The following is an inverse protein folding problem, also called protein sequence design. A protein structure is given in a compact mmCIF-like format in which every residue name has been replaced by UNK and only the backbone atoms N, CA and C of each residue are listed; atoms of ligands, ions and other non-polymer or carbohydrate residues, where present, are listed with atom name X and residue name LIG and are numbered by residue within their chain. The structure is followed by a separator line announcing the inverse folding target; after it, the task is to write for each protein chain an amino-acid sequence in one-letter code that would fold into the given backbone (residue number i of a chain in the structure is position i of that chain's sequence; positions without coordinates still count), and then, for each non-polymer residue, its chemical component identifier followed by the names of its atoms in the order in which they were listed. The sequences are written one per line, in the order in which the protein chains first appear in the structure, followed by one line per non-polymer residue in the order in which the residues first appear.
data_IF_527549663497
#
_entry.id   IF_527549663497
#
_cell.length_a   1.000
_cell.length_b   1.000
_cell.length_c   1.000
_cell.angle_alpha   90.00
_cell.angle_beta   90.00
_cell.angle_gamma   90.00
#
_symmetry.space_group_name_H-M   'P 1'
#
loop_
_entity.id
_entity.type
_entity.pdbx_description
1 polymer ?
#
# COMPACT_ATOMS: atom_id res chain seq x y z
N UNK A 1 -100.17 -40.02 45.39
CA UNK A 1 -98.99 -39.66 46.21
C UNK A 1 -98.02 -39.47 45.62
N UNK A 2 -96.98 -38.71 45.43
CA UNK A 2 -95.86 -38.25 45.14
C UNK A 2 -94.83 -38.56 44.60
N UNK A 3 -94.48 -38.23 43.55
CA UNK A 3 -93.28 -38.07 42.45
C UNK A 3 -92.20 -38.57 42.50
N UNK A 4 -91.42 -39.13 41.55
CA UNK A 4 -89.97 -38.40 41.04
C UNK A 4 -89.61 -38.80 39.75
N UNK A 5 -89.71 -38.34 38.76
CA UNK A 5 -88.68 -38.66 37.93
C UNK A 5 -87.69 -38.08 37.63
N UNK A 6 -86.43 -39.08 37.66
CA UNK A 6 -84.84 -38.75 37.69
C UNK A 6 -84.98 -38.44 36.40
N UNK A 7 -84.57 -37.26 35.68
CA UNK A 7 -83.85 -37.04 35.00
C UNK A 7 -82.10 -36.68 35.13
N UNK A 8 -81.57 -38.33 34.01
CA UNK A 8 -80.19 -38.41 34.47
C UNK A 8 -79.67 -37.49 32.54
N UNK A 9 -79.32 -35.96 33.21
CA UNK A 9 -78.79 -35.65 32.19
C UNK A 9 -77.32 -35.90 31.90
N UNK A 10 -76.96 -36.65 30.78
CA UNK A 10 -75.99 -37.02 30.02
C UNK A 10 -75.02 -36.00 29.89
N UNK A 11 -73.48 -35.99 30.36
CA UNK A 11 -73.01 -34.73 30.20
C UNK A 11 -72.68 -34.93 28.31
N UNK A 12 -72.57 -33.72 27.77
CA UNK A 12 -71.92 -33.54 26.12
C UNK A 12 -70.92 -33.85 26.23
N UNK A 13 -70.07 -34.81 26.11
CA UNK A 13 -68.54 -35.08 26.50
C UNK A 13 -67.84 -35.16 24.87
N UNK A 14 -68.58 -35.44 23.98
CA UNK A 14 -68.46 -34.93 22.49
C UNK A 14 -67.95 -34.29 21.69
N UNK A 15 -69.05 -32.66 21.99
CA UNK A 15 -68.13 -31.94 21.36
C UNK A 15 -66.77 -30.90 21.60
N UNK A 16 -67.21 -31.50 23.17
CA UNK A 16 -65.86 -30.18 24.35
C UNK A 16 -64.47 -31.21 23.46
N UNK A 17 -64.52 -32.25 23.20
CA UNK A 17 -63.42 -33.53 22.08
C UNK A 17 -63.17 -32.29 21.26
N UNK A 18 -64.03 -32.34 20.08
CA UNK A 18 -63.55 -31.86 18.54
C UNK A 18 -63.47 -29.92 18.79
N UNK A 19 -63.85 -29.43 19.18
CA UNK A 19 -63.39 -28.16 19.72
C UNK A 19 -62.00 -28.34 20.56
N UNK A 20 -61.49 -29.08 21.26
CA UNK A 20 -59.80 -29.20 21.83
C UNK A 20 -59.32 -29.65 20.78
N UNK A 21 -59.49 -30.50 19.60
CA UNK A 21 -58.84 -31.29 18.46
C UNK A 21 -58.38 -30.10 17.58
N UNK A 22 -59.49 -29.11 17.39
CA UNK A 22 -59.71 -27.94 16.63
C UNK A 22 -58.46 -27.28 16.73
N UNK A 23 -58.64 -26.12 17.91
CA UNK A 23 -58.00 -25.67 19.00
C UNK A 23 -56.41 -26.60 18.49
N UNK A 24 -55.78 -27.77 18.82
CA UNK A 24 -54.67 -28.42 18.87
C UNK A 24 -54.23 -27.71 17.64
N UNK A 25 -54.74 -28.20 16.36
CA UNK A 25 -54.68 -28.08 15.37
C UNK A 25 -53.84 -26.30 14.78
N UNK A 26 -55.00 -25.60 15.75
CA UNK A 26 -54.41 -24.21 15.12
C UNK A 26 -53.42 -23.40 15.77
N UNK A 27 -52.87 -24.47 16.94
CA UNK A 27 -51.96 -24.07 17.81
C UNK A 27 -50.64 -24.66 17.19
N UNK A 28 -50.60 -25.81 16.56
CA UNK A 28 -49.71 -26.38 15.55
C UNK A 28 -49.52 -25.84 14.54
N UNK A 29 -50.69 -25.44 13.81
CA UNK A 29 -50.45 -24.30 12.74
C UNK A 29 -49.63 -22.88 12.84
N UNK A 30 -49.98 -22.80 14.39
CA UNK A 30 -49.41 -21.33 14.52
C UNK A 30 -48.14 -21.10 14.68
N UNK A 31 -47.53 -22.65 15.41
CA UNK A 31 -46.21 -22.71 15.85
C UNK A 31 -45.39 -23.40 14.60
N UNK A 32 -46.46 -24.02 13.25
CA UNK A 32 -45.36 -23.81 12.33
C UNK A 32 -45.10 -22.26 11.41
N UNK A 33 -46.17 -21.82 11.75
CA UNK A 33 -46.13 -20.20 11.11
C UNK A 33 -44.97 -19.67 11.72
N UNK A 34 -44.82 -19.52 12.59
CA UNK A 34 -43.82 -19.03 13.40
C UNK A 34 -42.31 -19.63 13.50
N UNK A 35 -42.16 -20.66 13.48
CA UNK A 35 -41.06 -21.38 12.71
C UNK A 35 -40.62 -21.07 11.57
N UNK A 36 -41.60 -20.73 10.92
CA UNK A 36 -41.23 -20.13 9.19
C UNK A 36 -41.13 -19.03 9.21
N UNK A 37 -41.35 -17.98 10.08
CA UNK A 37 -41.29 -16.68 10.19
C UNK A 37 -39.58 -16.45 11.02
N UNK A 38 -39.16 -17.40 11.80
CA UNK A 38 -37.86 -17.63 12.62
C UNK A 38 -36.95 -17.51 11.42
N UNK A 39 -37.04 -18.59 10.24
CA UNK A 39 -36.05 -19.12 9.42
C UNK A 39 -35.75 -18.28 8.49
N UNK A 40 -37.28 -17.44 7.91
CA UNK A 40 -37.31 -16.46 7.20
C UNK A 40 -36.32 -15.19 7.61
N UNK A 41 -36.55 -14.37 8.85
CA UNK A 41 -36.00 -13.24 9.64
C UNK A 41 -33.80 -13.93 9.62
N UNK A 42 -34.00 -15.09 9.82
CA UNK A 42 -32.51 -15.61 10.19
C UNK A 42 -31.85 -15.54 8.67
N UNK A 43 -32.60 -15.76 7.31
CA UNK A 43 -32.46 -15.64 5.93
C UNK A 43 -31.79 -14.79 5.94
N UNK A 44 -32.58 -13.62 5.71
CA UNK A 44 -32.43 -12.42 6.00
C UNK A 44 -31.22 -11.88 6.13
N UNK A 45 -31.11 -11.97 7.86
CA UNK A 45 -29.50 -11.62 8.47
C UNK A 45 -28.87 -11.97 7.55
N UNK A 46 -28.49 -13.53 7.25
CA UNK A 46 -27.37 -13.85 6.33
C UNK A 46 -27.21 -13.41 5.31
N UNK A 47 -28.52 -13.21 4.56
CA UNK A 47 -28.22 -12.68 3.02
C UNK A 47 -27.66 -11.14 3.65
N UNK A 48 -27.88 -10.41 3.96
CA UNK A 48 -28.25 -8.90 4.27
C UNK A 48 -26.28 -9.00 5.35
N UNK A 49 -25.61 -9.84 5.61
CA UNK A 49 -24.46 -9.63 6.26
C UNK A 49 -23.58 -10.39 4.99
N UNK A 50 -23.72 -10.63 3.91
CA UNK A 50 -22.87 -11.26 2.72
C UNK A 50 -22.18 -9.76 2.31
N UNK A 51 -21.37 -9.89 2.29
CA UNK A 51 -20.95 -8.68 1.61
C UNK A 51 -20.67 -9.15 0.12
N UNK A 52 -22.00 -8.63 -0.98
CA UNK A 52 -21.84 -8.65 -2.36
C UNK A 52 -20.42 -8.39 -3.15
N UNK A 53 -19.70 -7.25 -2.29
CA UNK A 53 -18.72 -7.07 -3.56
C UNK A 53 -17.17 -7.28 -2.95
N UNK A 54 -16.92 -7.65 -3.76
CA UNK A 54 -15.26 -8.63 -3.65
C UNK A 54 -14.58 -7.21 -4.18
N UNK A 55 -14.17 -6.70 -3.11
CA UNK A 55 -13.04 -5.51 -3.38
C UNK A 55 -11.49 -6.24 -3.52
N UNK A 56 -11.51 -6.17 -4.86
CA UNK A 56 -9.88 -6.96 -5.65
C UNK A 56 -9.62 -5.43 -5.56
N UNK A 57 -7.83 -5.75 -5.31
CA UNK A 57 -7.04 -4.54 -5.32
C UNK A 57 -6.36 -4.79 -6.72
N UNK A 58 -6.76 -4.69 -7.57
CA UNK A 58 -5.94 -4.45 -8.85
C UNK A 58 -5.15 -3.04 -9.33
N UNK A 59 -3.77 -3.47 -9.28
CA UNK A 59 -2.32 -2.66 -9.75
C UNK A 59 -2.83 -2.15 -11.11
N UNK A 60 -2.89 -0.90 -11.64
CA UNK A 60 -3.14 -0.20 -12.59
C UNK A 60 -2.03 -0.31 -13.44
N UNK A 61 -0.76 0.24 -12.77
CA UNK A 61 0.58 0.16 -13.99
C UNK A 61 1.01 0.60 -12.45
N UNK A 62 2.55 0.30 -12.78
CA UNK A 62 3.92 0.38 -12.57
C UNK A 62 4.52 1.64 -12.77
N UNK A 63 5.14 2.50 -11.63
CA UNK A 63 6.13 3.44 -12.16
C UNK A 63 7.49 3.26 -11.57
N UNK A 64 8.43 3.22 -11.88
CA UNK A 64 9.43 2.66 -11.72
C UNK A 64 10.48 3.90 -11.64
N UNK A 65 11.43 4.08 -10.48
CA UNK A 65 12.73 5.03 -10.30
C UNK A 65 13.93 4.89 -10.57
N UNK A 66 15.04 4.91 -11.20
CA UNK A 66 16.39 4.32 -11.07
C UNK A 66 17.38 5.56 -11.51
N UNK A 67 18.26 4.84 -10.60
CA UNK A 67 19.36 6.42 -10.44
C UNK A 67 20.78 5.16 -10.55
N UNK A 68 21.37 5.57 -11.79
CA UNK A 68 22.60 5.38 -12.18
C UNK A 68 23.86 6.32 -11.90
N UNK A 69 25.05 5.98 -11.14
CA UNK A 69 25.98 7.17 -10.98
C UNK A 69 27.23 6.18 -11.99
N UNK A 70 27.85 7.27 -12.34
CA UNK A 70 29.11 6.72 -13.34
C UNK A 70 30.09 8.23 -12.45
N UNK A 71 31.22 7.77 -12.51
CA UNK A 71 32.54 8.97 -12.16
C UNK A 71 33.63 8.74 -13.33
N UNK A 72 34.05 9.82 -13.17
CA UNK A 72 35.46 10.11 -13.96
C UNK A 72 36.61 10.49 -13.08
N UNK A 73 37.74 10.30 -12.63
CA UNK A 73 38.68 10.37 -11.71
C UNK A 73 39.89 10.99 -12.23
N UNK A 74 40.49 12.33 -12.30
CA UNK A 74 41.44 12.72 -12.92
C UNK A 74 42.66 13.22 -12.45
N UNK A 75 43.56 12.01 -12.71
CA UNK A 75 44.92 11.71 -11.95
C UNK A 75 45.83 13.18 -11.86
N UNK A 76 46.77 13.40 -11.16
CA UNK A 76 47.62 13.75 -10.92
C UNK A 76 48.83 12.88 -12.02
N UNK A 77 50.05 14.07 -12.33
CA UNK A 77 51.26 13.16 -13.21
C UNK A 77 51.64 12.25 -12.06
N UNK A 78 51.87 10.92 -12.32
CA UNK A 78 52.17 9.33 -11.60
C UNK A 78 52.90 8.41 -12.48
N UNK A 79 53.57 7.65 -11.92
CA UNK A 79 54.06 6.04 -12.76
C UNK A 79 53.20 4.60 -12.94
N UNK A 80 52.43 5.04 -11.88
CA UNK A 80 51.68 3.98 -11.44
C UNK A 80 50.62 3.52 -12.27
N UNK A 81 50.12 4.44 -12.71
CA UNK A 81 49.07 4.66 -14.37
C UNK A 81 49.47 4.87 -15.35
N UNK A 82 49.63 4.33 -16.33
CA UNK A 82 49.75 4.92 -17.50
C UNK A 82 48.74 5.60 -17.98
N UNK A 83 48.10 6.33 -17.53
CA UNK A 83 46.62 6.91 -17.85
C UNK A 83 46.42 7.89 -16.99
N UNK A 84 45.93 9.48 -17.64
CA UNK A 84 45.84 10.66 -17.11
C UNK A 84 44.19 10.34 -16.00
N UNK A 85 43.22 9.58 -16.23
CA UNK A 85 41.73 9.44 -16.19
C UNK A 85 41.32 8.07 -16.41
N UNK A 86 41.11 7.98 -14.89
CA UNK A 86 40.32 6.46 -14.51
C UNK A 86 39.28 6.34 -14.77
N UNK A 87 38.47 5.47 -15.44
CA UNK A 87 36.84 5.42 -15.14
C UNK A 87 36.08 4.61 -14.24
N UNK A 88 34.89 4.33 -14.40
CA UNK A 88 34.62 3.06 -12.58
C UNK A 88 35.16 1.32 -13.13
N UNK A 89 35.18 0.97 -12.27
CA UNK A 89 35.24 -0.62 -12.35
C UNK A 89 37.27 -0.85 -12.46
N UNK A 90 38.18 0.71 -12.77
CA UNK A 90 39.78 0.59 -11.94
C UNK A 90 39.51 0.63 -10.75
N UNK A 91 40.69 0.09 -9.81
CA UNK A 91 41.17 0.53 -8.41
C UNK A 91 41.72 2.08 -8.39
N UNK A 92 41.21 3.00 -7.69
CA UNK A 92 41.94 3.87 -7.95
C UNK A 92 42.20 4.63 -6.95
N UNK A 93 43.92 5.00 -6.91
CA UNK A 93 44.29 5.21 -5.61
C UNK A 93 44.11 6.79 -5.27
N UNK A 94 43.52 7.14 -4.37
CA UNK A 94 42.55 8.44 -4.13
C UNK A 94 43.70 9.63 -3.96
N UNK A 95 44.84 9.52 -3.52
CA UNK A 95 45.69 10.51 -3.29
C UNK A 95 46.43 10.85 -4.55
N UNK A 96 46.16 9.53 -5.32
CA UNK A 96 46.84 10.75 -6.69
C UNK A 96 45.75 11.23 -7.65
N UNK A 97 44.26 11.23 -6.90
CA UNK A 97 43.23 11.65 -7.57
C UNK A 97 42.98 13.25 -7.82
N UNK A 98 43.77 14.35 -8.54
CA UNK A 98 43.31 15.57 -8.96
C UNK A 98 41.99 16.06 -8.81
N UNK A 99 41.27 15.28 -9.32
CA UNK A 99 39.80 15.99 -9.63
C UNK A 99 39.04 14.47 -9.50
N UNK A 100 37.74 14.56 -9.31
CA UNK A 100 36.35 13.34 -9.21
C UNK A 100 35.28 14.26 -9.61
N UNK A 101 35.04 14.13 -10.76
CA UNK A 101 33.32 14.26 -11.43
C UNK A 101 32.43 13.25 -11.72
N UNK A 102 31.54 12.91 -10.07
CA UNK A 102 30.14 12.15 -10.29
C UNK A 102 29.62 12.60 -11.39
N UNK A 103 28.68 11.57 -11.92
CA UNK A 103 27.52 12.35 -12.71
C UNK A 103 26.19 11.06 -12.34
N UNK A 104 25.47 11.76 -12.29
CA UNK A 104 24.43 10.65 -11.70
C UNK A 104 23.08 11.05 -13.07
N UNK A 105 22.83 9.98 -13.17
CA UNK A 105 22.04 10.04 -14.07
C UNK A 105 20.14 9.33 -13.86
N UNK A 106 19.29 9.95 -13.18
CA UNK A 106 17.91 9.48 -12.84
C UNK A 106 17.05 9.64 -13.98
N UNK A 107 16.22 8.51 -13.80
CA UNK A 107 15.32 8.05 -14.62
C UNK A 107 14.38 7.59 -13.73
N UNK A 108 12.68 8.40 -14.43
CA UNK A 108 11.74 7.67 -13.81
C UNK A 108 10.69 7.69 -14.94
N UNK A 109 10.07 6.09 -14.86
CA UNK A 109 8.85 5.67 -16.35
C UNK A 109 8.07 4.86 -15.75
N UNK A 110 7.25 4.89 -16.35
CA UNK A 110 5.38 4.07 -16.28
C UNK A 110 5.77 2.51 -17.43
N UNK A 111 5.29 1.44 -16.74
CA UNK A 111 5.07 0.12 -17.69
C UNK A 111 3.91 0.69 -18.66
N UNK A 112 3.13 1.53 -18.43
CA UNK A 112 2.18 2.14 -19.32
C UNK A 112 2.16 3.55 -19.69
N UNK A 113 1.74 3.66 -20.84
CA UNK A 113 1.17 5.19 -21.25
C UNK A 113 0.43 5.87 -20.65
N UNK A 114 0.93 6.27 -19.25
CA UNK A 114 -0.04 7.31 -18.40
C UNK A 114 0.64 8.33 -18.19
N UNK A 115 -0.44 10.05 -18.11
CA UNK A 115 -0.12 11.49 -18.08
C UNK A 115 0.71 11.44 -16.43
N UNK A 116 1.86 11.08 -16.30
CA UNK A 116 2.42 11.66 -14.83
C UNK A 116 2.78 13.03 -14.86
N UNK A 117 2.59 13.92 -13.82
CA UNK A 117 2.72 15.03 -13.56
C UNK A 117 3.78 15.33 -12.00
N UNK A 118 4.77 15.80 -12.41
CA UNK A 118 5.48 16.45 -11.50
C UNK A 118 6.75 16.85 -11.21
N UNK A 119 7.73 17.29 -10.45
CA UNK A 119 8.68 18.31 -10.44
C UNK A 119 9.68 16.89 -9.46
N UNK A 120 10.83 17.00 -10.74
CA UNK A 120 11.77 16.72 -9.81
C UNK A 120 13.27 17.37 -9.54
N UNK A 121 13.63 17.20 -8.27
CA UNK A 121 14.16 17.72 -7.63
C UNK A 121 15.27 17.40 -7.28
N UNK A 122 16.83 17.53 -7.15
CA UNK A 122 17.78 16.64 -6.40
C UNK A 122 19.14 18.37 -5.59
N UNK A 123 18.99 17.52 -4.80
CA UNK A 123 20.71 18.17 -3.92
C UNK A 123 21.34 17.27 -3.14
N UNK A 124 22.71 17.97 -3.00
CA UNK A 124 23.54 17.56 -2.67
C UNK A 124 24.16 17.71 -1.17
N UNK A 125 24.08 16.85 -0.06
CA UNK A 125 23.86 17.23 1.65
C UNK A 125 25.40 16.62 1.81
N UNK A 126 26.44 17.54 2.87
CA UNK A 126 27.31 17.25 3.80
C UNK A 126 26.23 16.75 4.61
N UNK A 127 26.57 15.23 5.81
CA UNK A 127 25.98 15.80 7.23
C UNK A 127 27.23 15.04 8.15
N UNK A 128 26.70 15.55 8.83
CA UNK A 128 27.43 14.82 10.39
C UNK A 128 26.12 13.87 11.20
N UNK A 129 26.15 12.77 10.83
CA UNK A 129 24.64 11.96 11.63
C UNK A 129 24.32 12.47 13.03
N UNK A 130 23.08 12.80 13.10
CA UNK A 130 22.71 13.49 14.39
C UNK A 130 23.21 14.93 14.75
N UNK A 131 24.32 15.44 14.08
CA UNK A 131 24.32 17.00 14.23
C UNK A 131 24.29 17.75 13.35
N UNK A 132 24.75 17.59 12.16
CA UNK A 132 24.28 19.18 11.03
C UNK A 132 24.11 17.98 9.68
N UNK A 133 23.75 18.78 9.05
CA UNK A 133 23.32 19.10 7.48
C UNK A 133 23.52 20.09 7.06
N UNK A 134 24.41 20.03 6.14
CA UNK A 134 24.60 21.21 4.51
C UNK A 134 24.67 21.35 3.22
N UNK A 135 23.70 21.49 2.72
CA UNK A 135 23.34 21.87 1.91
C UNK A 135 24.76 22.23 0.80
N UNK A 136 25.30 21.60 -0.30
CA UNK A 136 26.44 22.12 -0.77
C UNK A 136 25.76 22.33 -2.31
N UNK A 137 25.28 21.43 -3.01
CA UNK A 137 24.65 21.98 -4.17
C UNK A 137 22.67 21.97 -4.35
N UNK A 138 22.23 22.68 -5.04
CA UNK A 138 21.16 22.05 -5.30
C UNK A 138 20.45 21.99 -7.13
N UNK A 139 20.43 21.05 -7.50
CA UNK A 139 19.77 21.12 -8.95
C UNK A 139 18.63 21.36 -9.22
N UNK A 140 18.52 22.34 -10.51
CA UNK A 140 17.33 23.21 -11.32
C UNK A 140 16.30 21.66 -11.06
N UNK A 141 15.08 22.81 -10.72
CA UNK A 141 13.64 21.66 -10.56
C UNK A 141 13.46 21.28 -12.03
N UNK A 142 13.17 20.36 -12.18
CA UNK A 142 12.49 19.88 -13.87
C UNK A 142 11.19 19.27 -13.76
N UNK A 143 10.35 19.89 -13.91
CA UNK A 143 8.81 20.13 -14.56
C UNK A 143 8.97 18.48 -14.97
N UNK A 144 7.82 17.74 -15.22
CA UNK A 144 7.77 17.00 -15.67
C UNK A 144 6.44 16.32 -16.14
N UNK A 145 5.89 16.14 -17.25
CA UNK A 145 4.59 15.83 -17.33
C UNK A 145 4.46 14.82 -18.75
N UNK A 146 5.70 13.51 -18.50
CA UNK A 146 5.28 12.37 -19.33
C UNK A 146 5.67 11.29 -18.75
N UNK A 147 5.29 10.18 -18.82
CA UNK A 147 5.50 9.15 -18.42
C UNK A 147 7.06 8.52 -18.44
N UNK A 148 7.56 9.44 -18.75
CA UNK A 148 8.81 9.19 -18.49
C UNK A 148 9.61 10.51 -18.66
N UNK A 149 10.89 10.70 -17.49
CA UNK A 149 12.08 11.60 -17.31
C UNK A 149 13.45 11.14 -17.24
N UNK A 150 14.19 11.48 -17.80
CA UNK A 150 15.79 11.15 -17.93
C UNK A 150 16.68 12.36 -17.33
N UNK A 151 17.09 13.04 -16.47
CA UNK A 151 17.88 13.94 -16.46
C UNK A 151 18.75 13.63 -15.76
N UNK A 152 20.36 14.67 -16.12
CA UNK A 152 21.76 13.99 -15.94
C UNK A 152 22.11 15.34 -15.38
N UNK A 153 22.90 15.15 -13.89
CA UNK A 153 23.60 16.23 -13.10
C UNK A 153 24.78 15.37 -13.28
N UNK A 154 25.98 16.28 -13.03
CA UNK A 154 27.32 16.26 -13.09
C UNK A 154 27.94 17.06 -11.84
N UNK A 155 28.59 16.65 -10.86
CA UNK A 155 29.16 17.25 -9.61
C UNK A 155 30.63 16.92 -9.61
N UNK A 156 31.08 18.21 -9.06
CA UNK A 156 32.44 18.00 -8.30
C UNK A 156 32.96 17.78 -6.93
N UNK A 157 33.05 16.32 -7.18
CA UNK A 157 33.00 15.65 -5.53
C UNK A 157 34.32 16.24 -5.28
N UNK A 158 35.27 16.73 -5.66
CA UNK A 158 36.88 17.10 -5.39
C UNK A 158 37.23 18.25 -3.95
N UNK A 159 35.98 18.90 -3.92
CA UNK A 159 35.90 20.15 -2.68
C UNK A 159 35.42 19.62 -1.82
N UNK A 160 34.19 18.28 -2.00
CA UNK A 160 33.67 17.91 -0.63
C UNK A 160 35.03 16.85 -0.10
N UNK A 161 35.46 16.40 -0.97
CA UNK A 161 36.81 15.10 -0.12
C UNK A 161 37.93 16.86 1.24
N UNK A 162 37.87 17.43 0.21
CA UNK A 162 38.92 18.80 1.13
C UNK A 162 37.99 18.67 2.47
N UNK A 163 36.48 19.21 2.14
CA UNK A 163 35.79 19.54 3.12
C UNK A 163 35.77 18.15 4.65
N UNK A 164 36.11 17.08 4.30
CA UNK A 164 35.77 15.76 5.02
C UNK A 164 37.25 15.83 5.26
N UNK A 165 38.45 16.01 4.95
CA UNK A 165 40.15 15.87 5.50
C UNK A 165 40.01 17.21 6.07
N UNK A 166 39.28 18.60 6.35
CA UNK A 166 39.67 19.73 7.21
C UNK A 166 38.70 18.79 8.70
N UNK A 167 37.40 18.37 8.70
CA UNK A 167 37.06 17.90 9.96
C UNK A 167 37.22 17.10 10.49
N UNK A 168 37.87 15.93 9.57
CA UNK A 168 38.54 15.17 10.46
C UNK A 168 39.85 15.15 11.04
N UNK A 169 40.35 16.24 11.28
CA UNK A 169 41.46 17.10 11.75
C UNK A 169 41.13 17.55 13.02
N UNK A 170 40.09 18.21 13.03
CA UNK A 170 39.64 18.45 14.13
C UNK A 170 39.17 17.55 15.17
#
# INVERSE_FOLDING_TARGET
MTLKLKFKLKPNITSRKSLLRSLYRKKVLFLILLALLIINVIGVIIVASMHTQIKKKVVLYKIRHNILFDYIASLRPNILYNVSVIKPEETTYLKLVKLINVTETYRVYSDKNIRVEGTHTCSVLLEAPGEWKKELYKCPSTNFRSNYLDVKYTFNVSKILSYIDIIRKE
#
